data_IF_973327267108
#
_entry.id   IF_973327267108
#
_cell.length_a   1.000
_cell.length_b   1.000
_cell.length_c   1.000
_cell.angle_alpha   90.00
_cell.angle_beta   90.00
_cell.angle_gamma   90.00
#
_symmetry.space_group_name_H-M   'P 1'
#
loop_
_entity.id
_entity.type
_entity.pdbx_description
1 polymer ?
#
# COMPACT_ATOMS: atom_id res chain seq x y z
N UNK A 1 -2.81 -48.75 4.62
CA UNK A 1 -4.07 -47.61 4.93
C UNK A 1 -3.20 -46.39 4.43
N UNK A 2 -3.15 -46.20 3.00
CA UNK A 2 -2.47 -45.03 2.37
C UNK A 2 -2.94 -44.81 0.72
N UNK A 3 -4.30 -44.03 1.21
CA UNK A 3 -4.76 -43.47 -0.35
C UNK A 3 -6.33 -43.31 0.50
N UNK A 4 -5.91 -41.74 1.02
CA UNK A 4 -7.20 -41.40 0.91
C UNK A 4 -6.75 -39.76 1.71
N UNK A 5 -5.27 -38.85 1.51
CA UNK A 5 -5.50 -37.56 1.30
C UNK A 5 -4.83 -36.91 0.46
N UNK A 6 -5.36 -37.67 -0.64
CA UNK A 6 -4.58 -36.78 -2.00
C UNK A 6 -6.00 -36.01 -2.30
N UNK A 7 -6.58 -34.68 -2.35
CA UNK A 7 -7.86 -34.17 -2.46
C UNK A 7 -8.39 -33.33 -1.77
N UNK A 8 -7.96 -33.30 -0.33
CA UNK A 8 -8.68 -31.92 0.44
C UNK A 8 -7.45 -30.65 -0.03
N UNK A 9 -8.41 -29.86 -0.82
CA UNK A 9 -8.01 -28.08 -1.20
C UNK A 9 -7.65 -27.60 0.48
N UNK A 10 -6.60 -27.19 0.52
CA UNK A 10 -6.05 -26.45 2.06
C UNK A 10 -6.97 -25.35 2.52
N UNK A 11 -7.70 -25.26 3.60
CA UNK A 11 -8.50 -24.90 4.27
C UNK A 11 -7.97 -23.66 4.13
N UNK A 12 -9.23 -22.41 3.24
CA UNK A 12 -9.09 -20.85 3.37
C UNK A 12 -9.02 -19.91 4.49
N UNK A 13 -7.92 -19.74 4.33
CA UNK A 13 -7.63 -18.37 5.72
C UNK A 13 -8.52 -17.93 6.35
N UNK A 14 -8.34 -17.98 7.89
CA UNK A 14 -9.60 -17.10 8.51
C UNK A 14 -9.07 -15.78 8.99
N UNK A 15 -10.00 -14.64 9.13
CA UNK A 15 -9.79 -13.40 9.36
C UNK A 15 -8.31 -13.20 10.86
N UNK A 16 -8.30 -14.04 11.68
CA UNK A 16 -7.19 -13.92 12.34
C UNK A 16 -5.97 -14.63 11.69
N UNK A 17 -6.05 -15.59 10.88
CA UNK A 17 -4.93 -15.62 10.48
C UNK A 17 -4.41 -15.27 9.33
N UNK A 18 -5.45 -14.25 8.45
CA UNK A 18 -4.95 -13.42 7.73
C UNK A 18 -4.49 -12.19 8.08
N UNK A 19 -5.02 -11.45 9.43
CA UNK A 19 -4.25 -10.24 10.40
C UNK A 19 -2.49 -10.98 10.36
N UNK A 20 -2.73 -12.07 10.90
CA UNK A 20 -1.30 -12.52 11.26
C UNK A 20 -0.28 -12.81 10.34
N UNK A 21 -0.45 -13.19 9.29
CA UNK A 21 0.30 -13.08 7.77
C UNK A 21 1.23 -12.12 7.91
N UNK A 22 2.66 -12.75 7.39
CA UNK A 22 3.44 -11.46 7.20
C UNK A 22 3.11 -11.35 6.12
N UNK A 23 3.20 -8.96 5.69
CA UNK A 23 2.66 -8.48 4.53
C UNK A 23 3.58 -7.76 4.28
N UNK A 24 4.21 -7.23 3.28
CA UNK A 24 4.36 -5.92 2.80
C UNK A 24 3.47 -5.34 2.15
N UNK A 25 3.32 -3.78 2.09
CA UNK A 25 2.93 -2.51 1.76
C UNK A 25 3.72 -1.60 0.79
N UNK A 26 3.47 -1.73 -0.49
CA UNK A 26 4.81 -0.87 -1.11
C UNK A 26 3.44 0.85 -1.48
N UNK A 27 2.44 0.98 -1.59
CA UNK A 27 1.41 1.36 -1.90
C UNK A 27 0.99 2.52 -1.03
N UNK A 28 0.99 3.21 0.00
CA UNK A 28 0.25 3.66 1.12
C UNK A 28 0.28 4.56 1.23
N UNK A 29 -0.52 6.02 1.35
CA UNK A 29 -0.54 7.50 1.71
C UNK A 29 -0.73 7.81 2.63
N UNK A 30 0.08 8.26 3.69
CA UNK A 30 -0.02 8.78 4.87
C UNK A 30 -1.02 9.25 5.12
N UNK A 31 -1.11 10.60 3.89
CA UNK A 31 -2.12 11.61 4.22
C UNK A 31 -3.70 10.78 3.47
N UNK A 32 -3.76 9.69 3.52
CA UNK A 32 -4.76 8.97 3.20
C UNK A 32 -4.84 8.17 4.07
N UNK A 33 -4.31 8.13 4.99
CA UNK A 33 -4.31 6.41 6.07
C UNK A 33 -4.58 7.02 7.36
N UNK A 34 -4.95 8.24 7.81
CA UNK A 34 -5.09 8.63 9.15
C UNK A 34 -5.92 7.61 10.02
N UNK A 35 -6.05 7.39 11.33
CA UNK A 35 -7.44 7.57 12.27
C UNK A 35 -8.23 8.60 12.15
N UNK A 36 -9.55 7.81 12.12
CA UNK A 36 -11.11 9.47 12.01
C UNK A 36 -10.52 9.85 13.09
N UNK A 37 -10.72 9.13 14.19
CA UNK A 37 -10.58 9.50 15.74
C UNK A 37 -9.28 10.86 16.12
N UNK A 38 -8.17 10.50 15.31
CA UNK A 38 -6.95 11.44 14.79
C UNK A 38 -7.43 12.30 13.85
N UNK A 39 -8.13 12.20 13.05
CA UNK A 39 -8.63 13.34 11.94
C UNK A 39 -9.14 14.77 13.29
N UNK A 40 -9.98 13.87 13.82
CA UNK A 40 -11.51 14.91 14.65
C UNK A 40 -10.71 15.28 16.31
N UNK A 41 -9.70 14.39 16.30
CA UNK A 41 -9.03 15.15 17.83
C UNK A 41 -8.01 16.36 17.47
N UNK A 42 -7.07 16.45 16.20
CA UNK A 42 -5.84 17.44 15.45
C UNK A 42 -7.18 18.52 15.09
N UNK A 43 -8.23 18.20 14.44
CA UNK A 43 -9.12 19.30 14.30
C UNK A 43 -9.10 20.13 15.21
N UNK A 44 -9.94 19.61 16.18
CA UNK A 44 -10.19 20.30 17.25
C UNK A 44 -9.11 21.02 18.37
N UNK A 45 -7.86 20.43 18.26
CA UNK A 45 -6.72 21.01 18.79
C UNK A 45 -6.11 22.16 18.05
N UNK A 46 -6.04 22.06 16.75
CA UNK A 46 -5.96 23.47 15.82
C UNK A 46 -7.03 24.15 15.68
N UNK A 47 -7.91 24.31 15.84
CA UNK A 47 -9.16 24.85 15.30
C UNK A 47 -9.75 25.03 13.72
N UNK A 48 -9.19 23.88 13.63
CA UNK A 48 -10.00 23.61 12.44
C UNK A 48 -11.43 22.93 12.04
N UNK A 49 -12.11 24.11 11.65
CA UNK A 49 -13.81 23.80 11.84
C UNK A 49 -14.51 23.19 10.28
N UNK A 50 -13.72 23.22 9.02
CA UNK A 50 -14.29 22.65 8.18
C UNK A 50 -14.22 20.97 7.57
N UNK A 51 -14.41 20.40 8.85
CA UNK A 51 -14.94 18.43 8.43
C UNK A 51 -16.47 18.83 8.96
N UNK A 52 -16.62 17.90 7.96
CA UNK A 52 -18.06 17.48 7.81
C UNK A 52 -19.04 16.90 8.80
N UNK A 53 -18.24 16.38 10.31
CA UNK A 53 -18.37 15.57 10.80
C UNK A 53 -17.45 15.29 11.82
N UNK A 54 -17.88 15.29 13.34
CA UNK A 54 -16.91 15.37 14.37
C UNK A 54 -16.68 14.35 15.09
N UNK A 55 -18.02 13.44 15.13
CA UNK A 55 -17.62 11.81 15.28
C UNK A 55 -16.94 11.07 14.94
N UNK A 56 -15.75 10.57 15.46
CA UNK A 56 -14.96 9.67 14.71
C UNK A 56 -15.33 8.31 13.76
N UNK A 57 -16.64 7.22 14.23
CA UNK A 57 -17.26 6.93 13.52
C UNK A 57 -17.96 7.42 12.24
N UNK A 58 -19.09 8.32 12.48
CA UNK A 58 -19.33 8.79 11.55
C UNK A 58 -18.71 9.67 10.81
N UNK A 59 -17.65 10.06 10.92
CA UNK A 59 -16.22 10.65 10.25
C UNK A 59 -15.82 9.92 8.97
N UNK A 60 -15.68 8.87 9.52
CA UNK A 60 -14.54 7.88 9.15
C UNK A 60 -15.67 6.84 7.80
N UNK A 61 -17.00 6.87 8.20
CA UNK A 61 -17.70 6.69 7.10
C UNK A 61 -18.10 7.68 5.73
N UNK A 62 -17.97 8.56 6.57
CA UNK A 62 -18.64 10.33 5.35
C UNK A 62 -16.72 9.80 4.98
N UNK A 63 -15.53 9.43 5.04
CA UNK A 63 -14.69 9.18 4.20
C UNK A 63 -14.75 8.70 2.93
N UNK A 64 -15.44 7.30 3.58
CA UNK A 64 -15.44 6.04 2.92
C UNK A 64 -16.66 6.54 1.77
N UNK A 65 -17.88 7.33 1.86
CA UNK A 65 -18.82 7.24 1.09
C UNK A 65 -18.93 8.48 0.00
N UNK A 66 -17.52 9.77 0.46
CA UNK A 66 -17.51 10.87 -0.17
C UNK A 66 -16.06 9.98 -1.21
N UNK A 67 -15.07 8.88 -0.73
CA UNK A 67 -14.33 8.50 -1.69
C UNK A 67 -14.98 7.00 -2.36
N UNK A 68 -15.76 6.90 -2.25
CA UNK A 68 -16.65 5.95 -3.46
C UNK A 68 -17.70 6.61 -3.67
N UNK A 69 -17.78 7.68 -3.74
CA UNK A 69 -19.19 8.56 -4.95
C UNK A 69 -18.76 9.07 -6.44
N UNK A 70 -17.83 8.32 -6.86
CA UNK A 70 -17.60 8.29 -8.51
C UNK A 70 -17.47 9.86 -9.19
N UNK A 71 -17.48 10.56 -8.04
CA UNK A 71 -17.08 12.22 -8.04
C UNK A 71 -15.57 12.52 -7.76
N UNK A 72 -14.83 13.16 -8.85
CA UNK A 72 -13.09 13.74 -8.69
C UNK A 72 -13.15 14.55 -7.56
N UNK A 73 -14.46 15.65 -7.23
CA UNK A 73 -14.45 16.66 -6.56
C UNK A 73 -14.76 16.06 -5.10
N UNK A 74 -15.38 15.07 -4.75
CA UNK A 74 -15.50 14.80 -3.69
C UNK A 74 -14.38 13.53 -3.16
N UNK A 75 -13.94 12.87 -3.43
CA UNK A 75 -12.84 11.98 -3.14
C UNK A 75 -12.19 13.24 -3.12
N UNK A 76 -11.51 14.49 -3.63
CA UNK A 76 -10.19 15.11 -3.36
C UNK A 76 -10.93 16.14 -2.48
N UNK A 77 -12.36 16.50 -1.89
CA UNK A 77 -12.53 16.72 -0.64
C UNK A 77 -11.77 16.03 0.79
N UNK A 78 -11.93 15.09 0.64
CA UNK A 78 -11.16 14.23 1.38
C UNK A 78 -10.06 14.30 2.11
N UNK A 79 -8.42 14.41 0.93
CA UNK A 79 -7.13 14.99 1.21
C UNK A 79 -7.64 16.61 1.67
N UNK A 80 -8.51 17.63 1.35
CA UNK A 80 -8.30 18.78 1.70
C UNK A 80 -8.39 18.83 3.00
N UNK A 81 -9.71 17.77 4.14
CA UNK A 81 -9.92 17.76 5.51
C UNK A 81 -8.31 17.01 5.88
N UNK A 82 -7.47 16.17 5.45
CA UNK A 82 -6.70 15.36 6.23
C UNK A 82 -5.29 15.74 6.29
N UNK A 83 -4.97 16.80 4.72
CA UNK A 83 -4.12 17.63 4.70
C UNK A 83 -4.04 18.75 5.80
N UNK A 84 -5.66 19.26 6.04
CA UNK A 84 -5.78 20.46 6.50
C UNK A 84 -5.41 20.17 8.48
N UNK A 85 -5.32 18.58 8.48
CA UNK A 85 -5.12 19.15 10.43
C UNK A 85 -3.81 18.17 10.44
N UNK A 86 -2.93 18.14 9.06
CA UNK A 86 -1.36 17.87 8.69
C UNK A 86 -0.54 18.73 8.63
N UNK A 87 -1.10 20.49 9.41
CA UNK A 87 0.33 21.65 8.87
C UNK A 87 1.20 21.75 9.55
N UNK A 88 1.32 21.03 11.27
CA UNK A 88 2.03 20.65 12.01
C UNK A 88 2.67 19.42 12.09
N UNK A 89 4.44 19.58 13.07
CA UNK A 89 5.44 18.80 12.99
C UNK A 89 4.81 18.05 14.24
N UNK A 90 4.36 18.66 15.21
CA UNK A 90 3.49 17.85 15.91
C UNK A 90 2.17 16.50 15.60
N UNK A 91 1.33 17.04 14.36
CA UNK A 91 -0.14 16.37 13.58
C UNK A 91 0.94 15.06 12.47
N UNK A 92 2.31 15.64 11.79
CA UNK A 92 3.27 14.73 10.86
C UNK A 92 3.62 13.70 11.70
N UNK A 93 4.12 14.06 13.06
CA UNK A 93 4.67 12.84 13.83
C UNK A 93 3.67 12.26 14.41
N UNK A 94 3.02 12.14 15.15
CA UNK A 94 1.80 11.51 15.23
C UNK A 94 1.10 10.96 14.84
N UNK A 95 0.40 11.34 13.11
CA UNK A 95 -0.23 10.58 12.17
C UNK A 95 0.92 9.60 11.44
N UNK A 96 2.22 9.94 11.41
CA UNK A 96 3.26 8.91 11.22
C UNK A 96 3.71 7.69 11.85
N UNK A 97 3.65 8.24 13.33
CA UNK A 97 3.64 6.92 14.29
C UNK A 97 2.40 5.51 14.28
N UNK A 98 1.31 6.73 14.51
CA UNK A 98 0.33 5.70 14.34
C UNK A 98 -0.28 4.86 13.47
N UNK A 99 0.11 5.29 12.02
CA UNK A 99 0.49 4.28 10.92
C UNK A 99 1.20 3.39 10.81
N UNK A 100 2.49 3.19 11.47
CA UNK A 100 2.98 2.31 11.45
C UNK A 100 2.53 0.87 12.66
N UNK A 101 2.24 1.48 14.01
CA UNK A 101 1.49 1.06 15.00
C UNK A 101 0.46 0.54 14.08
N UNK A 102 -0.73 0.65 13.03
CA UNK A 102 -1.54 0.42 13.21
C UNK A 102 -1.28 -0.85 11.66
N UNK A 103 -0.39 -0.59 10.53
CA UNK A 103 0.27 -1.01 9.93
C UNK A 103 1.09 -2.40 10.97
N UNK A 104 2.02 -2.74 11.49
CA UNK A 104 2.20 -3.71 12.76
C UNK A 104 1.54 -4.41 13.36
N UNK A 105 0.25 -3.75 13.77
CA UNK A 105 -1.00 -4.97 14.20
C UNK A 105 -1.71 -5.33 13.06
N UNK A 106 -1.85 -5.07 12.07
CA UNK A 106 -2.27 -5.51 10.67
C UNK A 106 -1.18 -6.45 9.52
N UNK A 107 -0.10 -6.89 10.98
CA UNK A 107 0.70 -8.10 10.22
C UNK A 107 1.99 -8.20 8.87
N UNK A 108 1.54 -6.34 8.97
CA UNK A 108 2.72 -5.64 7.88
C UNK A 108 4.17 -5.95 8.63
N UNK A 109 5.40 -6.44 7.96
CA UNK A 109 6.58 -6.39 8.53
C UNK A 109 7.67 -5.47 7.84
N UNK A 110 7.38 -4.95 6.31
CA UNK A 110 7.51 -4.12 5.92
C UNK A 110 6.63 -3.23 5.42
N UNK A 111 6.59 -1.43 5.22
CA UNK A 111 5.78 -0.78 4.91
C UNK A 111 6.73 0.05 3.88
N UNK A 112 6.63 0.73 2.81
CA UNK A 112 6.85 1.32 2.33
C UNK A 112 5.56 2.48 1.83
N UNK A 113 5.56 3.48 2.67
CA UNK A 113 4.43 4.79 2.83
C UNK A 113 4.77 6.13 2.25
N UNK A 114 3.91 6.65 1.55
CA UNK A 114 4.11 7.63 0.53
C UNK A 114 3.45 9.07 1.13
N UNK A 115 4.06 10.09 0.55
CA UNK A 115 3.01 11.14 1.32
C UNK A 115 4.10 12.76 0.03
N UNK A 116 2.92 13.72 -0.01
CA UNK A 116 3.61 14.76 -0.92
C UNK A 116 4.11 15.83 0.22
N UNK A 117 5.13 16.18 0.85
CA UNK A 117 5.97 17.29 1.47
C UNK A 117 5.43 18.63 1.45
N UNK A 118 5.20 18.66 -0.52
CA UNK A 118 4.56 20.01 -0.61
C UNK A 118 3.22 20.47 0.05
N UNK A 119 2.49 19.93 0.37
CA UNK A 119 1.34 19.64 0.62
C UNK A 119 1.11 20.12 2.23
N UNK A 120 2.32 20.54 2.86
CA UNK A 120 1.94 20.43 4.63
C UNK A 120 3.32 21.43 4.49
N UNK A 121 3.09 23.17 3.93
CA UNK A 121 3.69 23.91 4.09
C UNK A 121 2.60 25.78 4.35
N UNK A 122 1.32 25.35 4.19
CA UNK A 122 0.21 26.08 4.56
C UNK A 122 0.47 26.46 6.25
N UNK A 123 1.18 25.75 6.76
CA UNK A 123 1.40 26.35 8.41
C UNK A 123 2.97 27.34 7.98
N UNK A 124 3.87 26.71 8.95
CA UNK A 124 5.54 27.83 8.98
C UNK A 124 6.44 26.48 9.03
N UNK A 125 5.96 25.17 8.42
CA UNK A 125 6.54 24.28 7.95
C UNK A 125 7.54 24.47 6.97
N UNK A 126 8.60 23.88 6.76
CA UNK A 126 9.69 23.85 5.43
C UNK A 126 9.85 22.51 5.22
N UNK A 127 10.27 21.94 4.13
CA UNK A 127 10.24 20.90 3.31
C UNK A 127 11.10 19.85 4.03
N UNK A 128 11.86 20.23 4.81
CA UNK A 128 13.28 19.43 5.61
C UNK A 128 12.35 19.06 6.80
N UNK A 129 11.77 19.77 7.46
CA UNK A 129 10.93 19.89 8.88
C UNK A 129 9.75 19.05 8.46
N UNK A 130 8.99 18.94 7.50
CA UNK A 130 7.96 18.38 7.40
C UNK A 130 9.00 16.62 7.19
N UNK A 131 9.39 16.41 6.29
CA UNK A 131 10.21 15.55 6.49
C UNK A 131 11.09 14.78 7.67
N UNK A 132 11.29 15.19 8.46
CA UNK A 132 11.91 14.71 9.80
C UNK A 132 11.08 14.33 10.42
N UNK A 133 9.94 15.53 10.87
CA UNK A 133 8.91 15.32 11.72
C UNK A 133 7.75 13.70 11.20
N UNK A 134 7.78 13.08 9.74
CA UNK A 134 7.51 12.15 9.51
C UNK A 134 8.14 10.84 9.66
N UNK A 135 9.50 11.01 9.10
CA UNK A 135 10.74 10.19 9.16
C UNK A 135 10.72 9.81 11.16
N UNK A 136 10.67 10.89 12.60
CA UNK A 136 10.76 10.22 13.29
C UNK A 136 9.54 9.82 14.06
N UNK A 137 8.39 10.63 13.82
CA UNK A 137 7.10 9.70 13.70
C UNK A 137 7.22 8.47 13.34
N UNK A 138 7.66 7.43 11.99
CA UNK A 138 7.97 6.56 12.00
C UNK A 138 9.02 5.64 13.21
N UNK A 139 10.26 6.22 12.91
CA UNK A 139 10.79 5.61 14.01
C UNK A 139 10.14 5.42 15.60
N UNK A 140 9.11 6.46 15.71
CA UNK A 140 8.57 6.22 17.00
C UNK A 140 7.83 4.95 16.87
N UNK A 141 6.78 5.22 16.10
CA UNK A 141 5.52 4.18 15.60
C UNK A 141 6.42 2.26 15.65
N UNK A 142 7.25 2.51 15.05
CA UNK A 142 8.20 1.07 15.29
C UNK A 142 8.55 0.68 16.48
N UNK A 143 9.02 1.79 17.67
CA UNK A 143 9.40 1.39 18.54
C UNK A 143 8.07 0.76 19.36
N UNK A 144 7.01 1.71 19.05
CA UNK A 144 5.43 1.60 20.14
C UNK A 144 5.08 0.02 19.38
N UNK A 145 5.16 -0.38 18.11
CA UNK A 145 5.00 -1.37 17.63
C UNK A 145 5.94 -2.82 18.38
N UNK A 146 7.24 -2.39 18.32
CA UNK A 146 7.59 -3.36 19.16
C UNK A 146 7.39 -3.64 20.69
N UNK A 147 6.91 -2.67 21.40
CA UNK A 147 6.87 -2.44 22.74
C UNK A 147 5.24 -3.15 22.86
N UNK A 148 4.67 -3.26 22.01
CA UNK A 148 3.69 -4.31 21.39
C UNK A 148 3.31 -5.40 20.97
N UNK A 149 4.91 -6.01 20.90
CA UNK A 149 4.82 -7.27 20.46
C UNK A 149 4.80 -7.56 18.67
N UNK A 150 4.67 -6.77 18.23
CA UNK A 150 4.55 -6.60 16.86
C UNK A 150 6.51 -6.34 15.87
N UNK A 151 6.42 -6.80 15.19
CA UNK A 151 7.74 -6.02 14.23
C UNK A 151 7.24 -5.24 12.64
N UNK A 152 7.47 -4.20 12.62
CA UNK A 152 7.49 -3.37 11.42
C UNK A 152 8.49 -2.59 11.17
N UNK A 153 9.44 -2.67 9.62
CA UNK A 153 10.33 -1.45 9.42
C UNK A 153 9.40 -0.73 8.50
N UNK A 154 9.79 0.69 8.05
CA UNK A 154 9.32 1.16 7.74
C UNK A 154 10.15 2.41 6.41
N UNK A 155 9.79 2.53 5.58
CA UNK A 155 10.53 3.52 4.83
C UNK A 155 9.68 4.50 4.03
N UNK A 156 9.67 5.93 3.55
CA UNK A 156 9.01 7.21 3.71
C UNK A 156 9.40 7.18 1.60
N UNK A 157 8.20 7.34 0.90
CA UNK A 157 8.54 8.07 -0.64
C UNK A 157 8.10 9.49 -0.53
N UNK A 158 8.93 10.16 -0.94
CA UNK A 158 8.48 11.56 -0.94
C UNK A 158 7.61 11.73 -2.81
N UNK A 159 6.50 11.76 -2.15
CA UNK A 159 5.57 12.22 -3.56
C UNK A 159 5.75 13.76 -4.22
N UNK A 160 6.35 14.06 -5.76
CA UNK A 160 5.53 15.35 -6.18
C UNK A 160 4.41 15.51 -6.72
N UNK A 161 3.47 16.38 -6.83
CA UNK A 161 2.15 16.25 -7.23
C UNK A 161 2.08 16.67 -8.85
N UNK A 162 1.63 15.68 -9.66
CA UNK A 162 1.53 16.47 -11.23
C UNK A 162 0.98 17.45 -11.29
N UNK A 163 0.54 17.87 -10.73
CA UNK A 163 -0.57 19.37 -10.89
C UNK A 163 0.95 20.67 -10.42
N UNK A 164 1.97 20.47 -9.93
CA UNK A 164 2.40 21.04 -9.09
C UNK A 164 4.01 20.91 -9.97
N UNK A 165 4.64 22.33 -9.83
CA UNK A 165 5.72 22.41 -10.63
C UNK A 165 7.29 22.22 -9.40
N UNK A 166 7.01 21.69 -8.78
CA UNK A 166 8.35 21.26 -7.49
C UNK A 166 8.86 19.73 -7.96
N UNK A 167 9.01 18.91 -8.90
CA UNK A 167 8.62 17.78 -8.77
C UNK A 167 10.32 17.53 -8.62
N UNK A 168 11.22 18.39 -9.06
CA UNK A 168 13.00 18.57 -9.17
C UNK A 168 13.33 18.71 -7.81
N UNK A 169 12.43 19.50 -7.12
CA UNK A 169 12.78 19.71 -5.48
C UNK A 169 12.73 18.89 -4.56
N UNK A 170 11.50 18.45 -5.08
CA UNK A 170 11.26 16.61 -4.02
C UNK A 170 11.97 15.63 -4.37
N UNK A 171 12.18 15.78 -5.75
CA UNK A 171 13.51 14.65 -6.08
C UNK A 171 14.86 14.97 -5.28
N UNK A 172 15.26 16.31 -5.24
CA UNK A 172 16.35 16.44 -4.76
C UNK A 172 16.20 16.34 -3.25
N UNK A 173 14.83 16.50 -2.45
CA UNK A 173 14.99 15.93 -0.93
C UNK A 173 14.86 14.44 -0.61
N UNK A 174 14.28 14.01 -1.71
CA UNK A 174 14.34 12.82 -1.65
C UNK A 174 15.43 12.01 -1.49
N UNK A 175 16.46 12.37 -2.34
CA UNK A 175 17.66 12.03 -2.28
C UNK A 175 18.79 12.13 -1.46
N UNK A 176 18.27 13.72 -0.83
CA UNK A 176 19.05 14.12 0.60
C UNK A 176 18.95 13.03 1.66
N UNK A 177 17.43 12.78 1.46
CA UNK A 177 16.94 11.78 2.78
C UNK A 177 17.53 10.38 2.52
N UNK A 178 18.07 10.12 1.43
CA UNK A 178 17.86 8.25 1.25
C UNK A 178 18.48 7.93 2.26
N UNK A 179 19.43 8.40 2.71
CA UNK A 179 20.14 7.41 3.91
C UNK A 179 19.87 7.21 5.37
N UNK A 180 18.54 8.23 5.39
CA UNK A 180 17.64 8.57 6.96
C UNK A 180 16.33 8.28 6.73
N UNK A 181 16.07 7.49 6.29
CA UNK A 181 14.50 7.29 5.97
C UNK A 181 13.80 6.84 4.63
N UNK A 182 13.67 7.95 4.26
CA UNK A 182 12.94 8.16 2.73
C UNK A 182 14.08 6.92 2.20
N UNK A 183 13.50 5.78 1.16
CA UNK A 183 13.80 5.03 0.52
C UNK A 183 13.16 5.17 -1.62
N UNK A 184 12.78 6.56 -1.91
CA UNK A 184 12.21 6.54 -3.01
C UNK A 184 11.46 7.51 -3.24
N UNK A 185 11.31 7.87 -4.58
CA UNK A 185 10.28 8.86 -4.96
C UNK A 185 9.38 8.35 -5.47
N UNK A 186 8.25 9.58 -5.49
CA UNK A 186 7.03 8.61 -5.90
C UNK A 186 6.83 9.64 -7.14
N UNK A 187 5.57 10.26 -8.37
CA UNK A 187 4.30 10.67 -8.25
C UNK A 187 3.08 11.07 -8.40
N UNK A 188 2.05 11.82 -7.93
CA UNK A 188 0.79 11.35 -7.41
C UNK A 188 0.18 12.66 -7.90
N UNK A 189 -1.56 12.07 -8.07
CA UNK A 189 -2.65 13.21 -8.47
C UNK A 189 -3.43 12.99 -10.03
N UNK A 190 -3.79 13.57 -10.55
CA UNK A 190 -4.64 13.78 -11.79
C UNK A 190 -3.63 12.99 -12.97
N UNK A 191 -4.41 11.92 -13.09
CA UNK A 191 -3.24 10.95 -14.07
C UNK A 191 -3.55 11.68 -15.84
N UNK A 192 -4.61 11.86 -15.87
CA UNK A 192 -5.06 12.24 -17.23
C UNK A 192 -5.09 13.66 -17.40
N UNK A 193 -4.56 14.05 -18.44
CA UNK A 193 -3.75 15.16 -18.72
C UNK A 193 -2.50 15.85 -18.33
N UNK A 194 -2.27 15.24 -17.41
CA UNK A 194 -0.70 15.52 -16.39
C UNK A 194 0.21 14.22 -17.16
N UNK A 195 0.76 13.96 -17.90
CA UNK A 195 1.80 12.98 -18.44
C UNK A 195 2.82 12.67 -17.63
N UNK A 196 3.16 11.88 -16.88
CA UNK A 196 4.59 11.75 -16.32
C UNK A 196 5.65 12.45 -16.81
N UNK A 197 5.99 12.38 -18.26
CA UNK A 197 6.58 13.02 -19.10
C UNK A 197 7.14 14.93 -18.78
N UNK A 198 6.29 15.09 -18.00
CA UNK A 198 6.46 16.56 -17.36
C UNK A 198 7.39 16.69 -16.33
N UNK A 199 7.82 15.67 -15.58
CA UNK A 199 8.39 15.69 -14.70
C UNK A 199 10.07 15.06 -14.31
N UNK A 200 10.24 14.79 -16.55
CA UNK A 200 11.70 14.46 -16.77
C UNK A 200 13.08 14.63 -16.13
N UNK A 201 13.00 15.97 -15.83
CA UNK A 201 14.32 16.18 -14.86
C UNK A 201 14.41 16.00 -13.89
N UNK A 202 13.27 15.63 -13.01
CA UNK A 202 13.53 15.00 -11.34
C UNK A 202 13.64 13.62 -11.88
N UNK A 203 13.11 12.33 -12.92
CA UNK A 203 13.80 11.30 -13.24
C UNK A 203 14.84 11.21 -13.37
N UNK A 204 15.35 11.83 -14.25
CA UNK A 204 16.86 12.00 -15.26
C UNK A 204 17.51 12.12 -13.77
N UNK A 205 17.20 13.37 -13.29
CA UNK A 205 18.33 13.69 -11.78
C UNK A 205 18.48 12.31 -10.63
N UNK A 206 16.91 11.71 -10.05
CA UNK A 206 17.00 10.15 -9.79
C UNK A 206 18.02 8.78 -10.22
N UNK A 207 18.13 9.28 -11.48
CA UNK A 207 18.52 7.82 -12.16
C UNK A 207 20.06 8.15 -12.02
N UNK A 208 20.27 9.55 -11.86
CA UNK A 208 22.34 9.39 -11.96
C UNK A 208 22.52 9.49 -10.76
N UNK A 209 21.71 9.81 -9.90
CA UNK A 209 22.07 9.60 -7.94
C UNK A 209 22.01 7.92 -7.89
N UNK A 210 21.48 7.52 -8.71
CA UNK A 210 20.63 5.86 -8.38
C UNK A 210 19.92 5.57 -7.23
N UNK A 211 18.54 6.42 -6.92
CA UNK A 211 17.90 6.79 -6.19
C UNK A 211 16.44 5.86 -6.63
N UNK A 212 15.89 5.05 -6.11
CA UNK A 212 14.46 4.63 -6.75
C UNK A 212 13.34 5.50 -7.26
N UNK A 213 12.62 5.20 -7.61
CA UNK A 213 11.09 5.67 -8.03
C UNK A 213 10.32 5.13 -8.38
N UNK A 214 9.23 4.68 -7.75
CA UNK A 214 7.56 4.53 -8.71
C UNK A 214 7.08 5.62 -8.91
N UNK A 215 5.78 5.47 -9.99
CA UNK A 215 5.06 6.17 -10.74
C UNK A 215 3.62 5.85 -10.87
N UNK A 216 2.97 6.60 -10.39
CA UNK A 216 1.07 6.01 -10.38
C UNK A 216 0.56 6.60 -12.12
N UNK A 217 0.70 4.82 -12.44
CA UNK A 217 0.39 4.84 -14.31
C UNK A 217 -0.54 3.97 -14.41
N UNK A 218 -1.29 3.79 -15.35
CA UNK A 218 -2.12 2.89 -15.66
C UNK A 218 -3.24 2.88 -14.51
N UNK A 219 -3.80 3.56 -14.17
CA UNK A 219 -4.76 3.61 -12.81
C UNK A 219 -6.71 4.29 -13.89
N UNK A 220 -5.74 5.70 -13.76
CA UNK A 220 -6.75 6.81 -14.67
C UNK A 220 -6.61 7.65 -15.56
N UNK A 221 -5.44 6.86 -16.47
CA UNK A 221 -5.26 6.80 -18.28
C UNK A 221 -4.34 5.19 -17.93
N UNK A 222 -4.53 4.69 -19.42
CA UNK A 222 -4.44 3.35 -19.98
C UNK A 222 -3.04 3.35 -20.15
N UNK A 223 -3.14 2.29 -21.38
CA UNK A 223 -1.43 1.75 -22.05
C UNK A 223 -0.46 2.97 -22.07
N UNK A 224 -0.52 4.36 -22.84
CA UNK A 224 0.01 5.06 -23.26
C UNK A 224 0.90 5.74 -21.76
N UNK A 225 -0.06 6.02 -20.56
CA UNK A 225 0.68 6.29 -19.28
C UNK A 225 1.76 5.09 -19.01
N UNK A 226 1.90 4.11 -19.16
CA UNK A 226 2.21 3.03 -18.73
C UNK A 226 3.21 2.91 -19.20
N UNK A 227 3.54 2.99 -20.62
CA UNK A 227 4.14 3.06 -21.59
C UNK A 227 5.15 4.23 -21.37
N UNK A 228 4.92 5.18 -21.31
CA UNK A 228 5.42 6.96 -20.96
C UNK A 228 6.38 6.34 -19.29
N UNK A 229 5.88 6.04 -18.12
CA UNK A 229 6.21 5.72 -16.90
C UNK A 229 7.25 4.97 -17.20
N UNK A 230 7.47 3.90 -18.39
CA UNK A 230 8.62 2.74 -18.40
C UNK A 230 9.38 3.68 -19.49
N UNK A 231 8.95 3.99 -20.70
CA UNK A 231 9.90 4.00 -21.63
C UNK A 231 10.60 5.70 -21.71
N UNK A 232 9.96 6.55 -21.02
CA UNK A 232 10.86 7.38 -20.68
C UNK A 232 11.10 7.95 -19.22
N UNK A 233 10.44 7.58 -18.70
CA UNK A 233 10.78 8.08 -17.20
C UNK A 233 11.72 6.90 -16.49
N UNK A 234 11.45 6.01 -16.66
CA UNK A 234 12.34 4.68 -16.38
C UNK A 234 12.02 4.48 -15.10
N UNK A 235 10.74 4.28 -14.66
CA UNK A 235 10.10 3.59 -13.51
C UNK A 235 10.20 2.41 -12.96
N UNK A 236 10.93 2.28 -11.83
CA UNK A 236 10.95 0.93 -11.18
C UNK A 236 9.76 -0.04 -11.09
N UNK A 237 9.00 1.24 -10.52
CA UNK A 237 7.66 0.22 -10.43
C UNK A 237 6.67 0.82 -10.55
N UNK A 238 5.43 0.81 -10.70
CA UNK A 238 4.39 1.53 -11.46
C UNK A 238 2.83 1.42 -10.32
N UNK A 239 2.78 2.57 -9.59
CA UNK A 239 1.72 2.67 -8.91
C UNK A 239 0.32 2.10 -9.55
N UNK A 240 -0.10 1.26 -8.84
CA UNK A 240 -1.64 0.38 -9.93
C UNK A 240 -0.94 -0.31 -10.58
N UNK A 241 -0.76 0.43 -12.27
CA UNK A 241 -0.70 -0.07 -13.24
C UNK A 241 -1.85 -1.58 -13.65
N UNK A 242 -2.97 -1.51 -12.99
CA UNK A 242 -4.26 -2.28 -13.35
C UNK A 242 -4.43 -2.32 -14.89
N UNK A 243 -4.35 -1.07 -15.67
CA UNK A 243 -4.95 -1.06 -16.94
C UNK A 243 -4.08 -1.49 -18.02
N UNK A 244 -2.69 -2.21 -17.02
CA UNK A 244 -2.14 -3.40 -18.22
C UNK A 244 -2.61 -4.29 -18.92
N UNK A 245 -4.13 -4.58 -18.29
CA UNK A 245 -5.26 -5.33 -18.40
C UNK A 245 -5.52 -5.38 -20.13
N UNK A 246 -5.50 -4.13 -20.20
CA UNK A 246 -6.06 -3.18 -21.91
C UNK A 246 -4.96 -4.01 -22.39
N UNK A 247 -3.99 -4.20 -22.95
CA UNK A 247 -2.71 -4.83 -23.41
C UNK A 247 -2.90 -6.71 -23.31
N UNK A 248 -4.04 -7.14 -23.09
CA UNK A 248 -4.10 -8.48 -22.86
C UNK A 248 -5.60 -8.59 -23.01
N UNK A 249 -5.19 -9.91 -24.08
CA UNK A 249 -6.63 -10.22 -24.96
C UNK A 249 -6.56 -11.93 -24.36
N UNK A 250 -7.89 -12.13 -24.07
CA UNK A 250 -8.43 -13.99 -23.36
C UNK A 250 -9.41 -14.18 -24.50
N UNK A 251 -9.05 -15.44 -25.26
CA UNK A 251 -9.51 -15.48 -26.45
C UNK A 251 -10.99 -16.63 -25.70
N UNK A 252 -11.59 -17.14 -26.24
CA UNK A 252 -13.02 -17.98 -25.80
C UNK A 252 -12.52 -18.75 -25.31
N UNK A 253 -11.40 -19.59 -26.08
CA UNK A 253 -11.59 -20.87 -25.35
C UNK A 253 -10.14 -20.96 -24.10
N UNK A 254 -10.29 -19.63 -23.68
CA UNK A 254 -9.14 -19.67 -22.60
C UNK A 254 -8.14 -19.68 -22.28
N UNK A 255 -7.26 -19.32 -23.99
CA UNK A 255 -5.88 -18.89 -24.25
C UNK A 255 -5.56 -17.53 -24.11
N UNK A 256 -4.65 -16.99 -23.74
CA UNK A 256 -4.10 -15.59 -23.41
C UNK A 256 -3.35 -15.19 -24.45
N UNK A 257 -3.35 -13.92 -24.58
CA UNK A 257 -2.23 -13.61 -25.45
C UNK A 257 -2.08 -11.97 -25.09
N UNK A 258 -0.32 -11.37 -25.03
CA UNK A 258 0.21 -10.62 -24.28
C UNK A 258 0.56 -9.78 -25.15
N UNK A 259 -0.33 -8.10 -25.14
CA UNK A 259 0.81 -7.48 -26.38
C UNK A 259 1.68 -7.21 -25.86
N UNK A 260 2.84 -5.73 -26.61
CA UNK A 260 3.83 -6.13 -26.24
C UNK A 260 4.33 -5.45 -24.82
N UNK A 261 3.36 -4.16 -24.53
CA UNK A 261 3.94 -3.71 -23.32
C UNK A 261 4.25 -4.81 -22.22
N UNK A 262 2.10 -5.54 -21.98
CA UNK A 262 2.31 -6.63 -20.89
C UNK A 262 3.19 -7.82 -21.48
N UNK A 263 3.68 -8.17 -22.29
CA UNK A 263 4.97 -9.14 -22.67
C UNK A 263 6.49 -8.51 -21.76
N UNK A 264 6.58 -7.39 -22.06
CA UNK A 264 7.56 -6.28 -21.68
C UNK A 264 7.69 -6.14 -19.74
N UNK A 265 6.35 -5.35 -19.54
CA UNK A 265 5.78 -5.66 -17.95
C UNK A 265 6.40 -7.06 -17.41
N UNK A 266 5.72 -7.85 -17.65
CA UNK A 266 5.93 -9.49 -17.16
C UNK A 266 7.81 -10.08 -16.91
N UNK A 267 8.23 -9.74 -18.67
CA UNK A 267 8.86 -10.59 -18.40
C UNK A 267 10.67 -9.85 -17.83
N UNK A 268 10.43 -8.43 -17.95
CA UNK A 268 11.48 -7.71 -17.07
C UNK A 268 10.85 -7.81 -15.88
N UNK A 269 10.10 -8.35 -15.18
CA UNK A 269 9.22 -7.78 -13.70
C UNK A 269 9.65 -6.74 -13.23
N UNK A 270 8.70 -6.32 -14.25
CA UNK A 270 8.01 -4.94 -13.65
C UNK A 270 7.09 -5.13 -12.60
N UNK A 271 7.29 -4.55 -11.44
CA UNK A 271 6.04 -4.56 -10.47
C UNK A 271 5.34 -4.03 -10.44
N UNK A 272 3.86 -4.38 -10.00
CA UNK A 272 2.76 -3.57 -10.22
C UNK A 272 2.01 -3.39 -8.68
N UNK A 273 1.86 -2.13 -8.36
CA UNK A 273 1.26 -2.04 -6.87
C UNK A 273 0.11 -1.55 -6.67
N UNK A 274 -1.01 -2.97 -7.37
CA UNK A 274 -2.05 -2.93 -7.47
C UNK A 274 -3.09 -2.51 -6.22
N UNK A 275 -4.01 -2.16 -5.82
CA UNK A 275 -4.66 -1.77 -4.65
C UNK A 275 -6.17 -2.23 -4.74
N UNK A 276 -6.44 -3.67 -4.66
CA UNK A 276 -7.77 -4.12 -5.60
C UNK A 276 -9.15 -3.11 -4.59
N UNK A 277 -9.42 -2.47 -3.91
CA UNK A 277 -10.55 -1.47 -2.65
C UNK A 277 -10.26 -0.47 -3.55
N UNK A 278 -9.08 0.12 -3.54
CA UNK A 278 -9.04 1.69 -4.51
C UNK A 278 -9.28 1.20 -5.84
N UNK A 279 -8.88 0.31 -6.49
CA UNK A 279 -9.17 0.66 -8.29
C UNK A 279 -10.74 -0.02 -8.29
N UNK A 280 -11.46 -0.65 -7.29
CA UNK A 280 -12.91 -0.40 -7.38
C UNK A 280 -13.04 0.79 -7.27
N UNK A 281 -12.91 1.46 -6.38
CA UNK A 281 -13.89 2.90 -5.99
C UNK A 281 -13.19 4.13 -7.44
N UNK A 282 -12.38 3.82 -7.82
CA UNK A 282 -12.01 4.82 -9.06
C UNK A 282 -12.60 4.46 -9.96
N UNK A 283 -13.14 2.85 -10.26
CA UNK A 283 -13.89 2.44 -11.64
C UNK A 283 -12.62 2.04 -12.39
N UNK A 284 -11.17 1.57 -12.09
CA UNK A 284 -10.39 1.03 -12.92
C UNK A 284 -10.67 -1.10 -12.63
N UNK A 285 -11.67 -1.30 -11.66
CA UNK A 285 -12.28 -2.82 -11.75
C UNK A 285 -13.67 -3.25 -11.21
N UNK A 286 -14.63 -3.70 -11.37
CA UNK A 286 -15.86 -3.56 -11.63
C UNK A 286 -16.12 -3.82 -10.07
N UNK A 287 -15.36 -5.33 -9.77
CA UNK A 287 -15.90 -6.28 -8.94
C UNK A 287 -14.31 -6.99 -8.23
N UNK A 288 -14.15 -7.45 -6.95
CA UNK A 288 -13.06 -7.86 -6.71
C UNK A 288 -13.13 -9.92 -7.32
N UNK A 289 -13.77 -10.31 -7.86
CA UNK A 289 -14.25 -11.51 -9.07
C UNK A 289 -13.22 -11.08 -10.82
N UNK A 290 -13.56 -10.08 -10.46
CA UNK A 290 -13.22 -9.60 -11.67
C UNK A 290 -12.40 -8.48 -12.05
N UNK A 291 -11.37 -8.72 -10.76
CA UNK A 291 -10.17 -7.62 -10.96
C UNK A 291 -9.46 -8.22 -11.15
N UNK A 292 -8.29 -7.10 -12.42
CA UNK A 292 -7.69 -7.65 -12.91
C UNK A 292 -6.21 -8.33 -12.22
N UNK A 293 -6.28 -8.29 -11.07
CA UNK A 293 -5.33 -8.93 -10.36
C UNK A 293 -5.31 -10.02 -10.19
N UNK A 294 -6.18 -11.10 -10.61
CA UNK A 294 -6.69 -12.47 -10.51
C UNK A 294 -5.51 -12.87 -11.95
N UNK A 295 -6.50 -12.37 -13.21
CA UNK A 295 -5.75 -12.78 -14.48
C UNK A 295 -3.87 -12.91 -14.32
N UNK A 296 -3.68 -11.22 -13.81
CA UNK A 296 -2.30 -11.02 -13.64
C UNK A 296 -1.59 -11.67 -12.82
N UNK A 297 -2.32 -12.45 -11.83
CA UNK A 297 -1.32 -13.39 -10.64
C UNK A 297 -1.26 -14.54 -11.85
N UNK A 298 -2.41 -15.09 -12.25
CA UNK A 298 -2.54 -16.58 -13.20
C UNK A 298 -0.89 -16.04 -13.90
N UNK A 299 -1.23 -15.40 -15.02
CA UNK A 299 -0.52 -15.25 -15.58
C UNK A 299 1.06 -14.64 -15.31
N UNK A 300 1.59 -14.74 -13.70
CA UNK A 300 2.66 -14.93 -13.57
C UNK A 300 3.50 -13.16 -13.61
N UNK A 301 2.62 -12.28 -13.78
CA UNK A 301 2.95 -10.76 -13.64
C UNK A 301 3.72 -10.83 -12.39
N UNK A 302 4.20 -9.40 -11.88
CA UNK A 302 5.16 -9.26 -10.23
C UNK A 302 3.68 -8.03 -10.14
N UNK A 303 2.60 -8.74 -9.73
CA UNK A 303 1.88 -8.07 -8.97
C UNK A 303 2.16 -8.41 -7.52
N UNK A 304 1.62 -6.96 -6.78
CA UNK A 304 1.38 -6.65 -4.93
C UNK A 304 0.56 -6.19 -4.64
N UNK A 305 -0.06 -6.35 -3.44
CA UNK A 305 -1.36 -5.94 -2.71
C UNK A 305 -1.21 -4.90 -1.98
N UNK A 306 -1.62 -3.91 -1.95
CA UNK A 306 -1.99 -2.19 -0.98
C UNK A 306 -2.91 -1.86 -1.19
N UNK A 307 -3.40 -0.98 0.06
CA UNK A 307 -3.78 -0.42 0.70
C UNK A 307 -4.36 0.71 0.12
N UNK A 308 -3.18 1.46 -0.78
CA UNK A 308 -3.53 3.04 -1.31
C UNK A 308 -3.80 3.94 -0.05
N UNK A 309 -5.39 4.30 0.13
CA UNK A 309 -5.74 5.36 1.04
C UNK A 309 -6.49 4.62 2.26
N UNK A 310 -6.06 4.09 3.06
CA UNK A 310 -6.83 3.26 4.09
C UNK A 310 -7.96 3.82 4.76
N UNK A 311 -7.74 5.22 5.09
CA UNK A 311 -8.85 6.09 5.25
C UNK A 311 -10.14 6.19 4.44
N UNK A 312 -9.53 6.60 3.17
CA UNK A 312 -10.29 7.23 2.32
C UNK A 312 -11.61 5.71 1.78
N UNK A 313 -10.71 4.22 1.57
CA UNK A 313 -10.93 2.87 1.30
C UNK A 313 -11.56 2.44 2.31
N UNK A 314 -11.19 2.86 3.44
CA UNK A 314 -12.25 2.45 5.15
C UNK A 314 -11.38 0.60 4.26
N UNK A 315 -10.14 0.63 4.66
CA UNK A 315 -9.45 -0.67 4.09
C UNK A 315 -8.22 -1.29 5.08
N UNK A 316 -8.09 -2.20 5.05
CA UNK A 316 -6.86 -2.54 5.53
C UNK A 316 -6.08 -3.78 4.80
N UNK A 317 -4.41 -3.93 5.06
CA UNK A 317 -3.90 -4.95 4.48
C UNK A 317 -4.34 -6.06 4.74
N UNK A 318 -4.84 -6.69 5.81
CA UNK A 318 -5.84 -7.85 6.02
C UNK A 318 -7.00 -8.01 4.98
N UNK A 319 -8.14 -6.94 5.29
CA UNK A 319 -9.18 -6.25 4.27
C UNK A 319 -8.55 -6.84 2.82
N UNK A 320 -7.86 -6.42 2.24
CA UNK A 320 -7.39 -6.40 1.16
C UNK A 320 -7.09 -8.12 0.70
N UNK A 321 -6.50 -8.83 1.46
CA UNK A 321 -6.53 -9.68 1.35
C UNK A 321 -7.79 -10.60 1.71
N UNK A 322 -8.28 -10.65 2.44
CA UNK A 322 -9.88 -11.47 2.94
C UNK A 322 -10.16 -11.21 1.35
N UNK A 323 -10.32 -10.14 0.92
CA UNK A 323 -11.12 -9.55 -0.22
C UNK A 323 -11.08 -10.88 -1.32
N UNK A 324 -9.72 -11.08 -1.77
CA UNK A 324 -8.78 -11.56 -2.35
C UNK A 324 -9.12 -13.34 -2.47
N UNK A 325 -9.26 -13.33 -0.97
CA UNK A 325 -9.32 -14.74 -0.32
C UNK A 325 -10.58 -15.07 -1.11
N UNK A 326 -11.84 -14.69 -0.66
CA UNK A 326 -13.07 -15.01 -0.57
C UNK A 326 -13.06 -14.84 -2.50
N UNK A 327 -12.61 -13.72 -3.14
CA UNK A 327 -13.16 -13.35 -4.41
C UNK A 327 -12.00 -14.41 -5.29
N UNK A 328 -11.09 -15.81 -5.03
CA UNK A 328 -9.97 -15.67 -6.02
C UNK A 328 -10.00 -17.32 -5.31
N UNK A 329 -10.41 -17.47 -4.11
CA UNK A 329 -10.39 -18.69 -3.41
C UNK A 329 -8.67 -19.49 -2.99
N UNK A 330 -7.95 -17.71 -2.94
CA UNK A 330 -6.64 -17.95 -2.70
C UNK A 330 -6.16 -18.27 -0.94
N UNK A 331 -5.30 -18.73 -1.08
CA UNK A 331 -4.78 -20.05 0.09
C UNK A 331 -3.46 -19.37 0.72
N UNK A 332 -2.62 -19.46 1.77
CA UNK A 332 -1.46 -18.84 2.14
C UNK A 332 -0.65 -18.84 1.69
N UNK A 333 -0.59 -19.69 0.37
CA UNK A 333 0.99 -19.60 -0.95
C UNK A 333 0.64 -18.50 -1.67
N UNK A 334 -0.67 -18.34 -2.11
CA UNK A 334 -1.26 -16.86 -2.65
C UNK A 334 -0.76 -16.04 -2.19
N UNK A 335 -0.97 -15.65 -0.96
CA UNK A 335 -0.82 -14.94 0.54
C UNK A 335 0.97 -14.31 -0.07
N UNK A 336 1.90 -15.64 0.58
CA UNK A 336 3.06 -15.75 0.32
C UNK A 336 3.59 -15.01 -1.38
N UNK A 337 2.83 -15.47 -1.93
CA UNK A 337 3.29 -15.55 -3.12
C UNK A 337 3.03 -13.92 -3.33
N UNK A 338 2.52 -12.85 -3.15
CA UNK A 338 2.32 -11.66 -3.35
C UNK A 338 3.17 -10.93 -2.41
N UNK A 339 3.28 -11.69 -1.22
CA UNK A 339 4.18 -10.91 0.23
C UNK A 339 5.47 -10.85 -0.52
N UNK A 340 5.94 -12.37 -1.20
CA UNK A 340 7.44 -12.33 -1.59
C UNK A 340 7.68 -11.13 -2.73
N UNK A 341 6.69 -10.98 -3.64
CA UNK A 341 6.41 -10.38 -4.70
C UNK A 341 7.12 -8.76 -4.15
N UNK A 342 5.95 -8.67 -3.53
CA UNK A 342 6.37 -6.92 -3.09
C UNK A 342 7.59 -6.97 -2.39
N UNK A 343 8.31 -7.91 -1.03
CA UNK A 343 9.64 -7.90 -0.36
C UNK A 343 10.60 -7.46 -1.67
N UNK A 344 10.32 -8.46 -3.26
CA UNK A 344 11.54 -8.44 -3.92
C UNK A 344 11.36 -6.99 -4.80
N UNK A 345 10.42 -6.40 -4.80
CA UNK A 345 10.19 -5.48 -5.18
C UNK A 345 10.93 -3.85 -3.98
N UNK A 346 10.83 -4.21 -3.30
CA UNK A 346 11.11 -2.86 -2.14
C UNK A 346 12.18 -2.08 -2.33
N UNK A 347 12.73 -0.84 -1.89
CA UNK A 347 13.52 -0.03 -2.17
C UNK A 347 14.94 -0.35 -1.79
N UNK A 348 14.52 -1.04 -0.17
CA UNK A 348 15.62 -0.96 0.58
C UNK A 348 16.59 -2.36 0.00
N UNK A 349 18.16 -2.16 0.36
CA UNK A 349 19.20 -3.14 0.13
C UNK A 349 18.70 -4.67 -0.25
N UNK A 350 19.63 -5.01 -1.51
CA UNK A 350 19.49 -6.66 -1.72
C UNK A 350 19.54 -7.88 -0.43
N UNK A 351 20.47 -7.22 0.17
CA UNK A 351 20.54 -8.35 1.56
C UNK A 351 19.34 -8.10 2.37
N UNK A 352 18.57 -6.87 2.63
CA UNK A 352 18.10 -7.07 3.65
C UNK A 352 16.62 -7.43 3.25
N UNK A 353 16.15 -7.04 1.91
CA UNK A 353 15.08 -7.94 1.63
C UNK A 353 15.46 -9.32 1.33
N UNK A 354 16.43 -10.12 1.15
CA UNK A 354 16.59 -11.62 1.04
C UNK A 354 16.23 -11.90 2.70
N UNK A 355 17.07 -11.49 3.24
CA UNK A 355 16.75 -11.74 5.34
C UNK A 355 15.15 -11.35 5.31
N UNK A 356 14.65 -10.42 5.00
CA UNK A 356 13.20 -10.08 5.17
C UNK A 356 12.34 -11.51 4.71
N UNK A 357 12.71 -11.81 3.42
CA UNK A 357 12.01 -13.01 2.62
C UNK A 357 12.05 -14.19 3.19
N UNK A 358 13.03 -14.43 3.80
CA UNK A 358 13.81 -16.09 4.25
C UNK A 358 13.49 -15.68 5.49
N UNK A 359 13.95 -14.70 6.54
CA UNK A 359 13.70 -15.16 7.99
C UNK A 359 12.50 -14.64 8.68
N UNK A 360 11.94 -14.15 7.77
CA UNK A 360 10.60 -13.26 8.34
C UNK A 360 8.96 -13.88 7.71
N UNK A 361 9.16 -13.45 6.46
CA UNK A 361 8.11 -13.85 5.73
C UNK A 361 7.77 -15.12 5.50
N UNK A 362 8.33 -16.09 4.56
CA UNK A 362 8.59 -17.03 4.35
C UNK A 362 8.18 -18.33 5.85
N UNK A 363 9.00 -17.81 7.27
CA UNK A 363 8.77 -18.74 8.34
C UNK A 363 7.57 -18.20 8.95
N UNK A 364 6.91 -17.23 8.67
CA UNK A 364 5.53 -17.30 9.27
C UNK A 364 4.35 -17.72 8.61
N UNK A 365 4.81 -17.86 7.20
CA UNK A 365 3.55 -18.43 6.70
C UNK A 365 4.05 -19.67 6.98
N UNK A 366 4.95 -20.90 7.08
CA UNK A 366 5.32 -21.93 7.07
C UNK A 366 4.36 -22.14 9.12
N UNK A 367 5.02 -21.11 9.65
CA UNK A 367 3.75 -21.41 10.90
C UNK A 367 2.17 -21.58 10.80
N UNK A 368 2.09 -20.71 10.28
CA UNK A 368 0.57 -20.58 9.59
C UNK A 368 -0.11 -22.10 9.08
N UNK A 369 0.67 -22.25 8.02
CA UNK A 369 0.46 -23.69 7.59
C UNK A 369 0.49 -24.53 8.10
N UNK A 370 1.54 -24.63 9.26
CA UNK A 370 1.91 -25.90 10.15
C UNK A 370 0.61 -25.70 11.32
N UNK A 371 -0.06 -24.57 11.72
CA UNK A 371 -0.37 -24.10 13.02
C UNK A 371 -1.76 -25.14 13.15
N UNK A 372 -2.71 -26.24 12.12
CA UNK A 372 -3.18 -27.33 12.03
C UNK A 372 -2.87 -28.50 13.27
N UNK A 373 -1.34 -28.62 12.71
CA UNK A 373 -0.84 -29.54 13.75
C UNK A 373 -0.61 -29.44 15.20
N UNK A 374 -1.11 -28.23 15.84
CA UNK A 374 -0.92 -28.08 17.33
C UNK A 374 -2.77 -27.57 17.62
N UNK A 375 -3.44 -27.93 17.01
CA UNK A 375 -5.19 -27.77 17.46
C UNK A 375 -5.42 -28.64 18.71
N UNK A 376 -4.64 -29.42 18.90
CA UNK A 376 -5.19 -30.61 20.28
C UNK A 376 -4.39 -29.90 21.36
N UNK A 377 -3.18 -29.33 21.35
CA UNK A 377 -2.30 -29.00 22.99
C UNK A 377 -3.22 -27.71 23.51
N UNK A 378 -4.18 -26.96 23.15
CA UNK A 378 -4.87 -26.40 24.15
C UNK A 378 -5.60 -26.85 25.22
N UNK A 379 -4.63 -27.17 26.33
CA UNK A 379 -5.56 -27.80 27.53
C UNK A 379 -6.84 -26.79 27.48
N UNK A 380 -8.44 -27.43 27.64
CA UNK A 380 -9.33 -26.78 27.98
C UNK A 380 -9.27 -26.74 29.40
N UNK A 381 -9.46 -25.04 29.40
CA UNK A 381 -9.20 -24.45 30.32
C UNK A 381 -10.43 -25.11 31.41
N UNK A 382 -10.80 -25.30 32.22
CA UNK A 382 -11.91 -26.11 32.25
C UNK A 382 -13.09 -25.21 32.99
N UNK A 383 -14.29 -25.93 33.11
CA UNK A 383 -15.41 -25.37 34.04
C UNK A 383 -14.97 -25.71 35.32
N UNK A 384 -14.82 -24.49 36.30
CA UNK A 384 -14.99 -24.27 37.49
C UNK A 384 -16.58 -23.71 37.58
N UNK A 385 -17.53 -24.50 37.56
CA UNK A 385 -18.85 -25.00 37.81
C UNK A 385 -18.50 -25.09 39.01
N UNK A 386 -18.81 -23.89 40.06
CA UNK A 386 -19.64 -23.73 41.10
C UNK A 386 -20.71 -24.57 41.46
N UNK A 387 -20.83 -25.48 42.93
CA UNK A 387 -21.55 -25.65 43.52
C UNK A 387 -20.61 -26.71 44.62
N UNK A 388 -21.03 -26.15 46.14
CA UNK A 388 -21.04 -26.52 47.65
C UNK A 388 -20.63 -25.85 47.98
#
# INVERSE_FOLDING_TARGET
MTSQIAGQKAPSPDADQIRRAPKVLLHDHLDGGLRPGTVAELAAEQGYTALPESDPGKLGQWFRDAADSGSLERYLETFSHTVGVMQTRDALFRVAAEAAEDLAADGVVYAEIRYAPEQHLDGDLTLEEVVEAVDEGFREGERRALAAGHRIRVGALLTAMRHAARSLEIAELANRHRDSGVVGFDIAGAEAGFPPTRHLDAFEYLKRENNHFTIHAGEAFGLPSIWQALQWCGADRLGHGVRIIDDIEVAGDGSVKLGRLASYVRDKRVPLELCPTSNLQTGAATSYADHPIGLLRSLGFRATVNTDNRLMSGTSMSAEFAHLVEAFGYTFDDMQWFTVNAMKSAFIPFDERLAMINEVIKPGYAALRSAWLFRETVPTSGSLAADR
#
